data_IF_984593295665
#
_entry.id   IF_984593295665
#
_cell.length_a   1.000
_cell.length_b   1.000
_cell.length_c   1.000
_cell.angle_alpha   90.00
_cell.angle_beta   90.00
_cell.angle_gamma   90.00
#
_symmetry.space_group_name_H-M   'P 1'
#
loop_
_entity.id
_entity.type
_entity.pdbx_description
1 polymer ?
#
# COMPACT_ATOMS: atom_id res chain seq x y z
N UNK A 1 -38.71 1.41 -3.81
CA UNK A 1 -38.24 0.51 -4.84
C UNK A 1 -36.93 0.09 -4.30
N UNK A 2 -36.60 -1.05 -4.49
CA UNK A 2 -35.52 -1.64 -4.00
C UNK A 2 -34.54 -1.01 -4.67
N UNK A 3 -33.62 -0.62 -4.40
CA UNK A 3 -32.14 -0.20 -4.88
C UNK A 3 -31.17 -1.52 -5.34
N UNK A 4 -31.35 -1.85 -6.10
CA UNK A 4 -30.59 -2.87 -6.87
C UNK A 4 -29.20 -2.94 -7.29
N UNK A 5 -27.95 -2.46 -6.18
CA UNK A 5 -26.65 -2.69 -6.49
C UNK A 5 -26.81 -3.80 -7.41
N UNK A 6 -25.54 -3.30 -8.71
CA UNK A 6 -25.52 -4.72 -10.02
C UNK A 6 -24.62 -5.30 -9.05
N UNK A 7 -24.60 -6.84 -9.60
CA UNK A 7 -24.19 -8.20 -9.16
C UNK A 7 -22.79 -8.14 -10.29
N UNK A 8 -22.02 -7.27 -9.34
CA UNK A 8 -20.44 -7.19 -10.18
C UNK A 8 -19.64 -7.83 -10.18
N UNK A 9 -19.85 -8.64 -8.07
CA UNK A 9 -18.93 -8.95 -7.85
C UNK A 9 -17.78 -9.85 -8.13
N UNK A 10 -18.41 -10.65 -8.69
CA UNK A 10 -17.46 -12.73 -8.82
C UNK A 10 -17.17 -12.40 -10.24
N UNK A 11 -16.96 -11.23 -11.31
CA UNK A 11 -15.54 -11.38 -12.69
C UNK A 11 -14.38 -10.95 -11.94
N UNK A 12 -14.16 -11.60 -12.59
CA UNK A 12 -12.47 -11.08 -12.66
C UNK A 12 -11.92 -9.85 -13.64
N UNK A 13 -11.11 -9.23 -14.29
CA UNK A 13 -10.89 -8.18 -14.72
C UNK A 13 -11.49 -8.32 -15.98
N UNK A 14 -12.52 -7.54 -16.54
CA UNK A 14 -12.97 -7.62 -17.34
C UNK A 14 -12.06 -8.27 -19.18
N UNK A 15 -12.50 -9.37 -20.08
CA UNK A 15 -11.71 -10.04 -20.99
C UNK A 15 -11.53 -8.46 -21.26
N UNK A 16 -9.58 -8.67 -21.82
CA UNK A 16 -9.13 -7.74 -22.96
C UNK A 16 -8.93 -6.36 -22.23
N UNK A 17 -9.06 -5.66 -20.69
CA UNK A 17 -8.74 -4.42 -20.31
C UNK A 17 -7.51 -4.59 -20.15
N UNK A 18 -6.92 -3.28 -19.93
CA UNK A 18 -5.58 -2.95 -19.53
C UNK A 18 -5.41 -3.52 -18.07
N UNK A 19 -4.42 -4.14 -17.90
CA UNK A 19 -3.34 -5.04 -16.83
C UNK A 19 -3.44 -3.71 -15.27
N UNK A 20 -4.00 -3.42 -14.83
CA UNK A 20 -3.76 -1.97 -13.98
C UNK A 20 -3.66 -2.76 -12.99
N UNK A 21 -2.70 -2.55 -11.64
CA UNK A 21 -2.19 -2.78 -10.19
C UNK A 21 -2.78 -1.59 -9.31
N UNK A 22 -2.77 -1.62 -8.18
CA UNK A 22 -3.18 -0.44 -7.48
C UNK A 22 -2.05 -0.97 -6.42
N UNK A 23 -1.06 0.42 -6.58
CA UNK A 23 -0.34 0.68 -5.06
C UNK A 23 -0.09 1.70 -4.30
N UNK A 24 -0.08 0.91 -3.00
CA UNK A 24 -0.53 2.14 -1.91
C UNK A 24 0.60 1.91 -0.99
N UNK A 25 1.69 2.93 -1.04
CA UNK A 25 2.59 2.88 0.00
C UNK A 25 1.78 3.47 1.24
N UNK A 26 1.93 2.83 2.83
CA UNK A 26 1.35 2.14 3.79
C UNK A 26 2.25 2.22 4.76
N UNK A 27 2.00 2.72 6.45
CA UNK A 27 3.19 2.78 7.16
C UNK A 27 2.18 2.68 8.43
N UNK A 28 2.01 1.77 9.72
CA UNK A 28 1.46 1.86 10.89
C UNK A 28 2.09 3.07 11.54
N UNK A 29 1.44 4.45 11.90
CA UNK A 29 1.93 5.09 12.56
C UNK A 29 2.29 4.94 14.29
N UNK A 30 1.25 4.06 14.30
CA UNK A 30 1.13 3.96 15.94
C UNK A 30 2.81 2.64 16.20
N UNK A 31 2.95 2.30 15.44
CA UNK A 31 4.76 1.80 15.57
C UNK A 31 5.95 1.96 16.39
N UNK A 32 6.17 1.52 17.42
CA UNK A 32 7.14 2.70 18.15
C UNK A 32 8.32 2.19 17.56
N UNK A 33 8.72 1.19 16.97
CA UNK A 33 9.68 0.94 16.19
C UNK A 33 9.88 1.91 14.60
N UNK A 34 8.59 2.04 14.35
CA UNK A 34 8.91 3.43 13.17
C UNK A 34 9.43 4.72 14.22
N UNK A 35 8.86 4.88 14.86
CA UNK A 35 9.21 6.42 15.73
C UNK A 35 10.87 6.12 16.30
N UNK A 36 11.26 5.68 16.83
CA UNK A 36 12.63 5.15 17.06
C UNK A 36 13.57 5.16 15.88
N UNK A 37 13.09 4.88 15.29
CA UNK A 37 13.53 4.78 13.72
C UNK A 37 13.82 6.43 12.75
N UNK A 38 12.87 7.07 13.05
CA UNK A 38 12.81 8.11 12.61
C UNK A 38 12.98 9.45 13.67
N UNK A 39 13.43 8.96 15.06
CA UNK A 39 13.81 9.84 15.82
C UNK A 39 15.57 9.78 15.50
N UNK A 40 15.94 8.64 15.09
CA UNK A 40 17.25 8.16 15.04
C UNK A 40 18.09 8.81 13.69
N UNK A 41 17.10 8.97 12.76
CA UNK A 41 17.19 10.03 11.31
C UNK A 41 16.74 11.03 11.25
N UNK A 42 16.14 11.92 12.25
CA UNK A 42 15.54 13.24 11.99
C UNK A 42 16.39 14.39 11.87
N UNK A 43 16.70 15.19 10.60
CA UNK A 43 17.84 16.27 10.80
C UNK A 43 17.13 17.05 11.42
N UNK A 44 15.24 17.30 11.16
CA UNK A 44 14.37 18.42 11.59
C UNK A 44 13.63 17.95 12.66
N UNK A 45 13.03 18.81 13.55
CA UNK A 45 11.78 17.91 14.34
C UNK A 45 10.14 17.97 13.39
N UNK A 46 10.43 18.98 12.30
CA UNK A 46 9.45 18.61 11.49
C UNK A 46 8.87 17.45 10.83
N UNK A 47 10.11 16.75 10.80
CA UNK A 47 10.17 15.11 10.11
C UNK A 47 9.40 13.54 11.07
N UNK A 48 9.25 14.53 12.12
CA UNK A 48 8.56 14.06 13.38
C UNK A 48 6.98 14.03 13.65
N UNK A 49 6.34 14.59 12.54
CA UNK A 49 4.97 15.02 12.98
C UNK A 49 4.25 13.57 12.75
N UNK A 50 3.30 13.58 13.74
CA UNK A 50 2.57 12.56 13.58
C UNK A 50 1.30 12.25 12.69
N UNK A 51 1.18 13.54 11.76
CA UNK A 51 0.50 13.45 10.91
C UNK A 51 1.15 13.07 9.55
N UNK A 52 2.30 12.65 8.96
CA UNK A 52 3.07 11.96 8.47
C UNK A 52 2.75 11.11 8.08
N UNK A 53 2.36 9.92 9.09
CA UNK A 53 2.40 8.27 9.06
C UNK A 53 1.21 8.33 9.68
N UNK A 54 0.19 8.79 10.01
CA UNK A 54 -1.14 8.62 10.26
C UNK A 54 -2.09 8.04 9.27
N UNK A 55 -2.39 6.71 9.73
CA UNK A 55 -3.82 6.31 9.14
C UNK A 55 -4.82 6.30 10.07
N UNK A 56 -5.67 7.57 9.36
CA UNK A 56 -6.55 8.14 10.45
C UNK A 56 -7.50 7.13 10.05
N UNK A 57 -8.13 6.14 11.07
CA UNK A 57 -9.46 5.50 11.37
C UNK A 57 -9.57 4.33 10.14
N UNK A 58 -8.23 4.23 10.06
CA UNK A 58 -7.98 2.41 8.93
C UNK A 58 -8.52 2.88 7.42
N UNK A 59 -8.05 3.85 7.42
CA UNK A 59 -7.94 4.47 5.93
C UNK A 59 -7.68 3.69 4.58
N UNK A 60 -6.63 2.86 4.90
CA UNK A 60 -6.11 1.83 4.15
C UNK A 60 -7.28 0.96 3.81
N UNK A 61 -7.87 0.23 4.92
CA UNK A 61 -8.80 -1.26 5.25
C UNK A 61 -10.03 -0.51 4.15
N UNK A 62 -11.01 0.82 4.62
CA UNK A 62 -11.94 1.07 3.81
C UNK A 62 -11.54 1.38 2.40
N UNK A 63 -10.42 1.89 2.28
CA UNK A 63 -10.17 2.18 0.74
C UNK A 63 -9.79 0.77 0.13
N UNK A 64 -9.60 -0.17 0.81
CA UNK A 64 -9.41 -1.70 0.09
C UNK A 64 -10.55 -1.89 -0.33
N UNK A 65 -11.50 -1.82 0.74
CA UNK A 65 -12.83 -2.64 0.52
C UNK A 65 -13.54 -1.41 -0.82
N UNK A 66 -13.55 -0.38 -0.66
CA UNK A 66 -13.94 0.15 -1.91
C UNK A 66 -13.47 -0.51 -3.02
N UNK A 67 -12.23 -0.09 -3.40
CA UNK A 67 -11.56 -0.86 -4.56
C UNK A 67 -12.49 -2.25 -5.09
N UNK A 68 -12.40 -2.88 -3.85
CA UNK A 68 -13.14 -4.50 -4.08
C UNK A 68 -14.67 -4.43 -4.28
N UNK A 69 -15.21 -3.22 -4.33
CA UNK A 69 -16.94 -3.68 -4.18
C UNK A 69 -16.57 -2.50 -5.68
N UNK A 70 -16.25 -1.91 -6.07
CA UNK A 70 -16.25 -0.56 -7.39
C UNK A 70 -15.61 -0.51 -8.39
N UNK A 71 -14.17 -1.29 -7.90
CA UNK A 71 -13.02 -1.32 -8.88
C UNK A 71 -12.40 -3.04 -9.13
N UNK A 72 -13.52 -3.40 -9.26
CA UNK A 72 -13.20 -5.16 -9.82
C UNK A 72 -12.04 -5.35 -11.47
N UNK A 73 -11.94 -4.43 -11.62
CA UNK A 73 -10.89 -4.87 -13.27
C UNK A 73 -9.60 -3.99 -12.39
N UNK A 74 -9.61 -4.05 -11.58
CA UNK A 74 -8.02 -3.92 -10.77
C UNK A 74 -7.39 -5.49 -10.77
N UNK A 75 -6.08 -5.77 -10.88
CA UNK A 75 -5.67 -7.31 -11.10
C UNK A 75 -5.48 -7.17 -9.36
N UNK A 76 -4.03 -6.75 -9.65
CA UNK A 76 -3.22 -6.78 -7.78
C UNK A 76 -3.35 -5.40 -7.13
N UNK A 77 -3.19 -5.76 -5.94
CA UNK A 77 -3.09 -4.25 -4.84
C UNK A 77 -1.84 -4.79 -4.05
N UNK A 78 -0.77 -3.77 -4.12
CA UNK A 78 0.28 -4.15 -3.48
C UNK A 78 0.37 -2.85 -2.43
N UNK A 79 0.37 -3.46 -1.70
CA UNK A 79 0.41 -2.61 -0.17
C UNK A 79 2.57 -2.40 -0.13
N UNK A 80 3.02 -1.78 0.05
CA UNK A 80 4.21 -0.81 -0.37
C UNK A 80 4.62 -0.73 1.75
N UNK A 81 5.33 -1.69 2.11
CA UNK A 81 5.52 -0.61 3.58
C UNK A 81 6.67 -1.04 4.30
N UNK A 82 6.91 -0.58 5.54
CA UNK A 82 8.43 -0.37 6.24
C UNK A 82 8.41 -1.57 7.05
N UNK A 83 9.61 -3.11 6.90
CA UNK A 83 9.63 -4.14 7.55
C UNK A 83 9.63 -3.61 9.56
N UNK A 84 8.59 -4.41 10.16
CA UNK A 84 8.11 -5.38 9.90
C UNK A 84 6.90 -5.33 9.67
N UNK A 85 6.02 -3.74 9.37
CA UNK A 85 4.82 -4.26 9.29
C UNK A 85 3.94 -4.80 8.29
N UNK A 86 3.01 -5.58 8.91
CA UNK A 86 1.70 -5.73 8.05
C UNK A 86 0.59 -5.59 8.84
N UNK A 87 -0.92 -4.76 7.67
CA UNK A 87 -1.92 -4.29 8.59
C UNK A 87 -2.59 -5.50 9.29
N UNK A 88 -3.09 -5.47 10.32
CA UNK A 88 -3.53 -6.74 11.31
C UNK A 88 -4.59 -7.32 10.79
N UNK A 89 -5.66 -6.39 10.39
CA UNK A 89 -6.35 -6.80 9.39
C UNK A 89 -6.90 -7.51 7.99
N UNK A 90 -5.44 -7.68 7.53
CA UNK A 90 -5.05 -8.15 5.86
C UNK A 90 -5.21 -9.24 5.87
N UNK A 91 -6.23 -9.81 5.14
CA UNK A 91 -6.15 -11.43 4.28
C UNK A 91 -4.79 -10.98 3.57
N UNK A 92 -4.09 -12.00 4.46
CA UNK A 92 -2.41 -12.61 3.10
C UNK A 92 -2.54 -13.70 2.69
N UNK A 93 -3.86 -14.22 2.98
CA UNK A 93 -3.85 -15.86 1.84
C UNK A 93 -4.58 -14.77 0.97
N UNK A 94 -5.47 -14.31 0.32
CA UNK A 94 -6.32 -13.72 -1.14
C UNK A 94 -4.66 -13.13 -2.06
N UNK A 95 -4.64 -14.01 -3.01
CA UNK A 95 -3.64 -13.94 -3.91
C UNK A 95 -3.70 -12.25 -4.61
N UNK A 96 -4.52 -11.94 -4.64
CA UNK A 96 -4.59 -10.53 -5.10
C UNK A 96 -3.88 -9.26 -4.59
N UNK A 97 -3.52 -9.90 -3.22
CA UNK A 97 -3.16 -8.43 -2.11
C UNK A 97 -1.92 -9.01 -1.97
N UNK A 98 -0.81 -7.87 -2.24
CA UNK A 98 0.63 -8.17 -1.86
C UNK A 98 1.01 -6.97 -0.91
N UNK A 99 1.82 -7.68 0.05
CA UNK A 99 2.74 -6.69 1.27
C UNK A 99 3.93 -6.58 0.69
N UNK A 100 4.29 -5.88 0.30
CA UNK A 100 5.35 -5.88 0.16
C UNK A 100 6.65 -4.92 0.39
N UNK A 101 7.61 -5.13 1.48
CA UNK A 101 8.67 -4.19 2.20
C UNK A 101 9.51 -3.59 1.48
N UNK A 102 9.26 -2.09 1.54
CA UNK A 102 10.20 -0.69 0.74
C UNK A 102 11.83 -1.68 0.71
N UNK A 103 12.32 -2.30 1.77
CA UNK A 103 13.91 -2.29 1.80
C UNK A 103 13.85 -3.83 0.71
N UNK A 104 13.14 -3.89 0.22
CA UNK A 104 13.07 -5.11 -0.99
C UNK A 104 12.78 -4.75 -2.41
N UNK A 105 12.62 -3.43 -2.66
CA UNK A 105 12.15 -3.12 -3.88
C UNK A 105 14.14 -2.93 -4.84
N UNK A 106 13.74 -3.39 -5.64
CA UNK A 106 15.22 -3.32 -6.55
C UNK A 106 16.03 -2.00 -6.76
N UNK A 107 17.61 -1.91 -5.92
CA UNK A 107 17.76 -0.79 -6.24
C UNK A 107 17.48 0.01 -5.06
N UNK A 108 16.60 -0.51 -4.37
CA UNK A 108 16.37 0.94 -2.97
C UNK A 108 16.88 0.97 -1.93
N UNK A 109 17.96 -0.21 -1.97
CA UNK A 109 18.55 -0.26 -0.36
C UNK A 109 19.66 0.90 -0.38
N UNK A 110 20.61 1.62 -1.37
CA UNK A 110 21.26 2.65 -0.92
C UNK A 110 20.23 3.96 -0.10
N UNK A 111 18.84 3.69 -0.56
CA UNK A 111 18.21 5.33 0.28
C UNK A 111 17.42 4.79 1.33
N UNK A 112 18.30 4.19 1.82
CA UNK A 112 17.54 3.35 3.24
C UNK A 112 18.25 3.89 4.54
N UNK A 113 17.97 4.42 5.73
CA UNK A 113 16.51 4.56 5.72
C UNK A 113 15.49 5.48 5.49
N UNK A 114 14.27 4.83 4.91
CA UNK A 114 14.15 6.49 4.53
C UNK A 114 12.28 6.45 5.06
N UNK A 115 11.74 7.48 5.12
CA UNK A 115 10.25 7.64 5.69
C UNK A 115 9.61 8.82 4.35
N UNK A 116 9.87 8.71 3.65
CA UNK A 116 9.51 9.75 2.45
C UNK A 116 8.47 8.75 1.18
N UNK A 117 6.98 9.11 1.80
CA UNK A 117 6.48 8.37 0.25
C UNK A 117 7.02 8.12 -1.09
N UNK A 118 7.00 10.11 -1.27
CA UNK A 118 7.41 9.89 -2.72
C UNK A 118 8.66 9.31 -3.11
N UNK A 119 10.03 9.01 -2.16
CA UNK A 119 10.73 8.38 -2.57
C UNK A 119 10.36 7.18 -2.62
N UNK A 120 9.53 6.50 -2.17
CA UNK A 120 9.10 4.93 -2.39
C UNK A 120 8.25 5.23 -3.48
N UNK A 121 7.25 5.82 -3.16
CA UNK A 121 6.60 5.99 -5.07
C UNK A 121 7.13 6.15 -6.21
N UNK A 122 8.60 7.24 -5.92
CA UNK A 122 9.46 6.50 -7.25
C UNK A 122 10.03 5.07 -7.55
N UNK A 123 9.82 4.45 -6.93
CA UNK A 123 10.15 2.87 -7.66
C UNK A 123 9.19 1.86 -7.82
N UNK A 124 7.67 2.52 -7.27
CA UNK A 124 6.94 1.41 -7.60
C UNK A 124 7.37 0.25 -9.17
N UNK A 125 7.84 1.24 -10.10
CA UNK A 125 8.48 0.27 -11.30
C UNK A 125 9.37 -1.14 -10.40
N UNK A 126 9.83 -0.80 -9.40
CA UNK A 126 10.82 -1.91 -8.52
C UNK A 126 9.82 -3.03 -7.92
N UNK A 127 8.24 -2.79 -8.14
CA UNK A 127 7.50 -3.82 -7.34
C UNK A 127 7.45 -5.37 -8.28
N UNK A 128 7.94 -5.97 -7.08
CA UNK A 128 7.91 -7.81 -8.24
C UNK A 128 6.16 -7.99 -8.46
N UNK A 129 6.23 -8.41 -9.70
CA UNK A 129 5.46 -8.68 -10.87
C UNK A 129 4.40 -7.45 -11.16
N UNK A 130 4.56 -6.46 -10.45
CA UNK A 130 3.53 -5.33 -11.24
C UNK A 130 3.25 -4.79 -12.65
N UNK A 131 2.45 -4.22 -12.91
CA UNK A 131 1.98 -4.57 -14.71
C UNK A 131 3.30 -3.65 -15.21
N UNK A 132 3.99 -4.09 -16.14
CA UNK A 132 4.47 -3.21 -17.25
C UNK A 132 3.37 -2.89 -18.22
N UNK A 133 2.87 -1.99 -18.42
CA UNK A 133 1.45 -1.53 -19.11
C UNK A 133 0.74 -2.52 -20.35
#
# INVERSE_FOLDING_TARGET
MPDRVPDRVTEGPLDGGPCVDLVCPWVDGDDPGLHEDMRKYASDPGHLNPERTRDLYELLRYSLRSVAMYAGWVRNVYIITRRPQVPAWLDQDNPRVKVVHHDKLDGFGPYLPTFNSTAIESFVHAVPEVSDH
#
